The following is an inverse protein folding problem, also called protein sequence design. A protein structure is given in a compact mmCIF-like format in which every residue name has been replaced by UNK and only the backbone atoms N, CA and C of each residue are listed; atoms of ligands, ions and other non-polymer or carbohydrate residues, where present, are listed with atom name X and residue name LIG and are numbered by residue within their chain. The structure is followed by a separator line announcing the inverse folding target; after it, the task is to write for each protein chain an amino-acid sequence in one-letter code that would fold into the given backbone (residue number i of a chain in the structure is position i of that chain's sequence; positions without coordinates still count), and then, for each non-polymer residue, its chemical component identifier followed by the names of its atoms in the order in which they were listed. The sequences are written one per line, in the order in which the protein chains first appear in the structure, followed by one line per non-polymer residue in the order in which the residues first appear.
data_IF_407592756860
#
_entry.id   IF_407592756860
#
_cell.length_a   1.000
_cell.length_b   1.000
_cell.length_c   1.000
_cell.angle_alpha   90.00
_cell.angle_beta   90.00
_cell.angle_gamma   90.00
#
_symmetry.space_group_name_H-M   'P 1'
#
loop_
_entity.id
_entity.type
_entity.pdbx_description
1 polymer ?
#
# COMPACT_ATOMS: atom_id res chain seq x y z
N UNK A 1 -0.16 4.91 14.05
CA UNK A 1 -0.90 3.66 13.56
C UNK A 1 -0.02 2.57 12.69
N UNK A 2 1.40 2.62 12.63
CA UNK A 2 2.33 1.27 12.25
C UNK A 2 2.45 0.46 13.64
N UNK A 3 2.90 1.50 14.63
CA UNK A 3 2.67 0.68 15.97
C UNK A 3 1.73 -0.16 16.61
N UNK A 4 0.94 0.04 16.23
CA UNK A 4 -0.63 -1.06 16.33
C UNK A 4 -0.28 -2.12 14.90
N UNK A 5 -0.41 -1.81 14.03
CA UNK A 5 0.31 -2.76 12.89
C UNK A 5 0.80 -3.99 13.76
N UNK A 6 1.91 -3.09 13.64
CA UNK A 6 3.37 -4.60 14.16
C UNK A 6 2.95 -4.91 15.23
N UNK A 7 1.90 -4.44 16.67
CA UNK A 7 1.39 -5.08 17.33
C UNK A 7 0.59 -6.08 17.38
N UNK A 8 -0.49 -6.00 16.49
CA UNK A 8 -1.57 -6.84 15.83
C UNK A 8 -0.67 -7.69 15.03
N UNK A 9 0.12 -7.77 14.00
CA UNK A 9 0.87 -8.71 13.69
C UNK A 9 1.51 -9.62 14.17
N UNK A 10 2.54 -9.09 15.51
CA UNK A 10 3.16 -10.09 16.32
C UNK A 10 1.78 -10.83 16.94
N UNK A 11 0.82 -10.69 17.15
CA UNK A 11 -0.19 -11.33 18.02
C UNK A 11 -0.71 -12.04 17.23
N UNK A 12 -0.40 -12.12 15.71
CA UNK A 12 -0.78 -13.33 15.04
C UNK A 12 -1.74 -12.74 13.92
N UNK A 13 -1.96 -11.74 13.37
CA UNK A 13 -3.29 -11.20 12.77
C UNK A 13 -2.72 -11.26 11.37
N UNK A 14 -3.35 -11.30 10.57
CA UNK A 14 -3.04 -10.13 8.94
C UNK A 14 -3.33 -8.63 9.00
N UNK A 15 -2.29 -8.00 9.02
CA UNK A 15 -3.01 -6.96 9.15
C UNK A 15 -2.65 -5.88 7.55
N UNK A 16 -3.49 -5.20 7.27
CA UNK A 16 -3.20 -4.09 6.24
C UNK A 16 -3.19 -2.77 6.70
N UNK A 17 -2.30 -1.81 6.55
CA UNK A 17 -2.59 -0.06 6.39
C UNK A 17 -2.29 0.59 5.11
N UNK A 18 -3.17 1.61 5.12
CA UNK A 18 -2.82 2.92 4.29
C UNK A 18 -4.23 3.60 4.37
N UNK A 19 -3.86 4.20 3.27
CA UNK A 19 -5.12 5.32 2.75
C UNK A 19 -4.44 6.67 2.07
N UNK A 20 -5.03 7.54 1.44
CA UNK A 20 -4.60 8.36 1.37
C UNK A 20 -3.18 9.44 1.98
N UNK A 21 -2.27 9.22 1.45
CA UNK A 21 -1.05 9.54 2.33
C UNK A 21 -0.42 10.79 1.90
N UNK A 22 -1.21 11.32 1.22
CA UNK A 22 -0.88 12.99 0.60
C UNK A 22 0.57 12.61 0.17
N UNK A 23 1.29 11.99 -0.29
CA UNK A 23 2.92 11.75 -0.57
C UNK A 23 3.36 10.68 -1.50
N UNK A 24 3.99 11.60 -2.65
CA UNK A 24 4.43 10.68 -4.00
C UNK A 24 5.76 9.79 -3.51
N UNK A 25 5.90 8.90 -4.90
CA UNK A 25 7.54 7.76 -4.49
C UNK A 25 8.31 8.67 -4.43
N UNK A 26 8.77 10.40 -4.70
CA UNK A 26 9.87 11.25 -4.50
C UNK A 26 9.48 11.47 -3.02
N UNK A 27 9.25 11.05 -2.25
CA UNK A 27 9.66 11.06 -0.73
C UNK A 27 10.01 9.77 -0.12
N UNK A 28 10.83 9.57 -0.88
CA UNK A 28 11.85 8.29 -0.28
C UNK A 28 11.47 8.06 1.19
N UNK A 29 12.16 9.20 1.98
CA UNK A 29 12.55 9.46 3.07
C UNK A 29 11.20 8.40 3.93
N UNK A 30 10.62 9.34 3.59
CA UNK A 30 9.10 9.19 4.75
C UNK A 30 8.34 7.64 4.30
N UNK A 31 8.19 7.62 2.70
CA UNK A 31 7.72 5.81 2.24
C UNK A 31 8.79 4.71 2.59
N UNK A 32 9.51 4.37 2.75
CA UNK A 32 11.03 3.84 3.41
C UNK A 32 10.71 2.91 4.43
N UNK A 33 10.24 4.25 5.46
CA UNK A 33 9.89 3.65 6.84
C UNK A 33 8.34 2.80 6.79
N UNK A 34 7.50 3.29 6.13
CA UNK A 34 6.53 2.13 5.57
C UNK A 34 6.56 0.72 5.18
N UNK A 35 7.77 0.83 3.99
CA UNK A 35 7.87 -0.44 3.03
C UNK A 35 8.63 -1.49 4.39
N UNK A 36 9.36 -0.56 5.34
CA UNK A 36 10.14 -2.10 6.51
C UNK A 36 9.16 -2.70 6.73
N UNK A 37 9.55 -4.40 6.63
CA UNK A 37 8.72 -5.06 6.93
C UNK A 37 7.23 -5.22 6.75
N UNK A 38 6.87 -4.85 5.71
CA UNK A 38 5.34 -4.85 4.70
C UNK A 38 6.12 -5.01 3.42
N UNK A 39 4.74 -4.94 2.26
CA UNK A 39 4.74 -4.87 1.45
C UNK A 39 3.68 -4.63 0.58
N UNK A 40 3.79 -3.52 -0.42
CA UNK A 40 2.43 -2.69 -0.53
C UNK A 40 1.68 -3.28 -2.02
N UNK A 41 0.26 -2.99 -1.54
CA UNK A 41 -0.52 -3.57 -2.51
C UNK A 41 0.11 -3.38 -4.02
N UNK A 42 0.10 -4.18 -5.03
CA UNK A 42 0.72 -4.30 -6.00
C UNK A 42 1.61 -4.31 -6.45
N UNK A 43 2.53 -4.46 -5.58
CA UNK A 43 4.01 -4.83 -5.55
C UNK A 43 4.13 -5.73 -5.49
N UNK A 44 4.71 -6.89 -6.74
CA UNK A 44 4.99 -8.14 -6.72
C UNK A 44 5.88 -8.90 -5.50
N UNK A 45 7.28 -8.51 -5.04
CA UNK A 45 7.60 -8.49 -4.42
C UNK A 45 8.53 -7.82 -3.29
N UNK A 46 8.66 -7.85 -2.30
CA UNK A 46 8.78 -6.86 -1.65
C UNK A 46 10.49 -5.66 -1.65
N UNK A 47 11.16 -6.40 -2.74
CA UNK A 47 12.34 -5.76 -3.44
C UNK A 47 11.80 -5.39 -4.42
N UNK A 48 10.70 -5.34 -5.11
CA UNK A 48 10.36 -4.76 -6.56
C UNK A 48 9.96 -3.19 -6.35
N UNK A 49 10.28 -2.35 -7.11
CA UNK A 49 10.10 -0.61 -7.66
C UNK A 49 9.00 -0.28 -6.88
N UNK A 50 8.67 0.82 -5.60
CA UNK A 50 7.95 1.50 -6.04
C UNK A 50 7.12 2.05 -6.20
N UNK A 51 6.58 1.24 -7.37
CA UNK A 51 5.91 1.83 -9.04
C UNK A 51 4.65 1.10 -9.13
N UNK A 52 3.74 1.54 -8.12
CA UNK A 52 2.09 0.93 -7.99
C UNK A 52 1.35 2.42 -8.88
N UNK A 53 0.47 1.84 -9.15
CA UNK A 53 -0.27 2.68 -10.15
C UNK A 53 -1.00 4.02 -9.45
N UNK A 54 -0.61 5.05 -10.66
CA UNK A 54 -1.39 6.76 -10.02
C UNK A 54 -3.18 6.06 -9.30
N UNK A 55 -2.60 6.91 -8.42
CA UNK A 55 -4.49 7.17 -7.59
C UNK A 55 -4.99 8.27 -7.94
N UNK A 56 -4.62 9.71 -7.83
CA UNK A 56 -5.08 10.93 -8.12
C UNK A 56 -4.14 11.75 -9.29
N UNK A 57 -4.91 11.94 -10.07
CA UNK A 57 -4.19 13.17 -11.39
C UNK A 57 -3.10 12.36 -11.98
N UNK A 58 -2.35 11.23 -11.62
CA UNK A 58 -1.50 10.64 -12.53
C UNK A 58 -0.49 10.64 -11.38
N UNK A 59 -0.53 10.80 -9.89
CA UNK A 59 0.18 10.95 -8.81
C UNK A 59 -0.15 9.55 -8.43
N UNK A 60 0.90 8.92 -7.52
CA UNK A 60 0.59 7.88 -6.66
C UNK A 60 0.56 8.22 -5.38
N UNK A 61 -0.31 8.80 -4.42
CA UNK A 61 -0.78 9.18 -2.94
C UNK A 61 -1.29 8.16 -2.58
N UNK A 62 -2.32 7.47 -2.50
CA UNK A 62 -2.93 6.07 -2.02
C UNK A 62 -1.93 5.00 -1.79
N UNK A 63 -2.08 4.55 -0.64
CA UNK A 63 -1.38 2.84 -0.40
C UNK A 63 -2.17 2.53 0.51
N UNK A 64 -2.11 1.25 0.19
CA UNK A 64 -2.13 -0.26 1.39
C UNK A 64 -0.95 -0.79 1.35
N UNK A 65 -0.58 -1.11 2.49
CA UNK A 65 0.78 -2.15 2.97
C UNK A 65 -0.02 -3.45 3.49
N UNK A 66 0.56 -4.50 3.29
CA UNK A 66 0.16 -6.27 3.98
C UNK A 66 1.44 -6.28 4.60
N UNK A 67 1.32 -7.56 5.07
CA UNK A 67 2.44 -8.34 5.13
C UNK A 67 3.72 -8.15 4.21
N UNK A 68 4.64 -9.16 3.98
CA UNK A 68 5.37 -9.39 3.34
C UNK A 68 4.92 -10.97 2.55
N UNK A 69 4.67 -11.07 1.17
CA UNK A 69 4.65 -12.35 0.17
C UNK A 69 3.24 -12.61 -0.84
N UNK A 70 2.94 -13.53 -1.10
CA UNK A 70 2.20 -13.58 -2.37
C UNK A 70 0.76 -13.79 -1.75
N UNK A 71 0.06 -13.00 -0.43
CA UNK A 71 -1.23 -13.39 0.01
C UNK A 71 -2.00 -12.22 0.04
N UNK A 72 -1.78 -11.94 -1.24
CA UNK A 72 -2.98 -10.44 -1.81
C UNK A 72 -2.40 -10.26 -3.39
N UNK A 73 -4.06 -10.26 -3.95
CA UNK A 73 -3.93 -9.35 -5.50
C UNK A 73 -4.67 -7.91 -4.93
N UNK A 74 -3.81 -7.07 -6.62
CA UNK A 74 -4.67 -5.53 -5.91
C UNK A 74 -4.41 -5.10 -7.44
N UNK A 75 -5.63 -4.09 -7.78
CA UNK A 75 -5.91 -3.39 -8.60
C UNK A 75 -6.61 -1.99 -8.41
N UNK A 76 -6.06 -1.34 -9.28
CA UNK A 76 -6.32 0.11 -9.31
C UNK A 76 -7.64 0.35 -10.13
N UNK A 77 -8.59 0.68 -9.59
CA UNK A 77 -9.94 0.98 -10.55
C UNK A 77 -10.54 2.19 -10.39
N UNK A 78 -10.57 3.05 -11.63
CA UNK A 78 -11.11 4.07 -11.52
C UNK A 78 -13.18 3.97 -12.00
N UNK A 79 -13.73 4.56 -11.09
CA UNK A 79 -15.32 4.69 -11.36
C UNK A 79 -15.61 6.18 -11.80
N UNK A 80 -14.44 6.76 -12.06
CA UNK A 80 -14.83 8.17 -12.57
C UNK A 80 -16.20 8.93 -11.27
N UNK A 81 -15.75 8.33 -9.94
CA UNK A 81 -16.48 9.39 -9.11
C UNK A 81 -16.34 10.13 -7.88
N UNK A 82 -14.86 9.92 -8.00
CA UNK A 82 -13.73 10.76 -7.22
C UNK A 82 -13.13 11.70 -8.18
N UNK A 83 -11.83 12.03 -8.01
CA UNK A 83 -10.64 12.86 -8.68
C UNK A 83 -9.63 11.24 -7.87
N UNK A 84 -9.91 10.31 -7.22
CA UNK A 84 -9.34 9.42 -6.57
C UNK A 84 -9.73 8.08 -7.31
N UNK A 85 -8.70 7.53 -7.61
CA UNK A 85 -9.17 6.15 -8.11
C UNK A 85 -8.84 4.97 -6.88
N UNK A 86 -9.96 4.18 -7.06
CA UNK A 86 -9.83 3.16 -5.27
C UNK A 86 -8.96 2.55 -5.92
N UNK A 87 -8.13 2.07 -4.72
CA UNK A 87 -7.13 0.45 -4.26
C UNK A 87 -8.08 -0.77 -3.62
N UNK A 88 -8.19 -1.66 -5.27
CA UNK A 88 -9.01 -2.66 -4.61
C UNK A 88 -8.01 -3.88 -4.04
N UNK A 89 -7.90 -4.27 -3.21
CA UNK A 89 -6.87 -5.13 -2.35
C UNK A 89 -7.94 -6.24 -2.45
N UNK A 90 -7.29 -7.79 -2.79
CA UNK A 90 -8.00 -8.81 -2.44
C UNK A 90 -6.95 -9.91 -1.72
N UNK A 91 -7.28 -10.36 -0.51
CA UNK A 91 -6.97 -11.50 0.21
C UNK A 91 -7.20 -13.29 -0.10
N UNK A 92 -6.29 -14.20 -0.41
CA UNK A 92 -6.17 -15.36 -0.13
C UNK A 92 -5.50 -15.82 0.71
#
# INVERSE_FOLDING_TARGET
MRENVDTLTAGGYTTCYGGDLNTTTQDVSYLSTLYTGHQECGQPTPASPHAGEATDGGNKIDYIFGPQGPSYACRVIDSGLSDHRMINLTTS
#
